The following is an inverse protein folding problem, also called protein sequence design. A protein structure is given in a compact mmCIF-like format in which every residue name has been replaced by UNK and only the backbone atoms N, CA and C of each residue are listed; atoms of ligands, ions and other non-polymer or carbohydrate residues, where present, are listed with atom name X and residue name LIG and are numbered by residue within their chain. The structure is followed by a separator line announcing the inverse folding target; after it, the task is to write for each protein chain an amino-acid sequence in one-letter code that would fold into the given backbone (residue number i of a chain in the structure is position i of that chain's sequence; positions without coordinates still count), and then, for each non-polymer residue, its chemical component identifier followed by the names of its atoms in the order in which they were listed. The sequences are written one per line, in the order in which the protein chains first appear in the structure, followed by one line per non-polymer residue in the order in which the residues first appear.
data_IF_356792051020
#
_entry.id   IF_356792051020
#
_cell.length_a   1.000
_cell.length_b   1.000
_cell.length_c   1.000
_cell.angle_alpha   90.00
_cell.angle_beta   90.00
_cell.angle_gamma   90.00
#
_symmetry.space_group_name_H-M   'P 1'
#
loop_
_entity.id
_entity.type
_entity.pdbx_description
1 polymer ?
#
# COMPACT_ATOMS: atom_id res chain seq x y z
N UNK A 1 -87.26 62.51 -75.14
CA UNK A 1 -86.64 61.23 -74.95
C UNK A 1 -85.66 61.34 -73.33
N UNK A 2 -86.48 61.03 -71.92
CA UNK A 2 -85.97 61.34 -70.88
C UNK A 2 -84.75 60.30 -70.23
N UNK A 3 -83.59 60.53 -70.23
CA UNK A 3 -83.06 59.68 -69.48
C UNK A 3 -83.05 59.35 -67.87
N UNK A 4 -83.70 58.22 -67.73
CA UNK A 4 -82.94 58.08 -66.13
C UNK A 4 -81.77 57.54 -65.85
N UNK A 5 -81.03 58.90 -64.97
CA UNK A 5 -80.20 58.64 -64.32
C UNK A 5 -80.66 57.15 -63.17
N UNK A 6 -79.74 56.14 -62.92
CA UNK A 6 -79.72 55.20 -62.24
C UNK A 6 -78.90 55.59 -61.44
N UNK A 7 -79.42 55.69 -59.73
CA UNK A 7 -78.54 55.73 -58.69
C UNK A 7 -78.38 54.44 -58.52
N UNK A 8 -77.09 54.38 -58.27
CA UNK A 8 -76.20 53.51 -57.85
C UNK A 8 -76.16 53.56 -56.56
N UNK A 9 -76.77 52.87 -55.54
CA UNK A 9 -76.95 52.90 -54.33
C UNK A 9 -75.45 52.82 -54.06
N UNK A 10 -75.00 53.78 -53.33
CA UNK A 10 -72.90 53.88 -53.03
C UNK A 10 -72.89 52.88 -51.94
N UNK A 11 -72.65 51.61 -52.44
CA UNK A 11 -72.31 50.32 -51.07
C UNK A 11 -70.81 51.00 -50.41
N UNK A 12 -70.14 51.44 -51.14
CA UNK A 12 -68.61 52.14 -50.28
C UNK A 12 -68.56 52.78 -48.88
N UNK A 13 -69.15 53.42 -48.32
CA UNK A 13 -69.37 54.01 -47.09
C UNK A 13 -69.76 52.49 -46.01
N UNK A 14 -70.68 51.57 -46.03
CA UNK A 14 -70.89 50.46 -45.44
C UNK A 14 -69.92 49.76 -45.55
N UNK A 15 -68.78 49.61 -46.38
CA UNK A 15 -68.06 48.55 -46.45
C UNK A 15 -66.43 49.34 -46.10
N UNK A 16 -66.12 50.59 -46.63
CA UNK A 16 -65.58 51.29 -45.58
C UNK A 16 -65.58 50.92 -44.36
N UNK A 17 -66.21 50.83 -43.74
CA UNK A 17 -66.51 51.11 -42.21
C UNK A 17 -66.60 49.39 -41.79
N UNK A 18 -66.83 48.64 -42.47
CA UNK A 18 -66.21 47.04 -42.31
C UNK A 18 -65.00 46.62 -42.14
N UNK A 19 -64.16 47.37 -43.40
CA UNK A 19 -62.67 47.28 -43.41
C UNK A 19 -62.37 48.01 -42.17
N UNK A 20 -62.38 48.96 -41.89
CA UNK A 20 -62.51 49.33 -40.29
C UNK A 20 -62.51 48.77 -39.38
N UNK A 21 -63.65 48.51 -38.98
CA UNK A 21 -63.67 47.38 -37.53
C UNK A 21 -62.86 46.37 -38.06
N UNK A 22 -62.74 45.72 -38.95
CA UNK A 22 -61.99 44.43 -39.86
C UNK A 22 -60.16 44.94 -38.83
N UNK A 23 -59.50 45.81 -40.09
CA UNK A 23 -58.62 46.41 -39.24
C UNK A 23 -57.99 46.54 -37.50
N UNK A 24 -58.97 47.21 -37.23
CA UNK A 24 -58.51 47.17 -35.53
C UNK A 24 -58.82 46.21 -35.33
N UNK A 25 -59.84 45.27 -35.61
CA UNK A 25 -59.76 44.09 -34.89
C UNK A 25 -58.37 43.10 -34.57
N UNK A 26 -57.93 42.94 -36.51
CA UNK A 26 -56.61 42.53 -36.68
C UNK A 26 -55.38 42.86 -35.55
N UNK A 27 -55.20 44.56 -35.57
CA UNK A 27 -54.18 45.43 -34.79
C UNK A 27 -54.37 44.94 -33.41
N UNK A 28 -55.87 44.79 -32.69
CA UNK A 28 -55.92 44.39 -31.42
C UNK A 28 -55.36 42.81 -31.17
N UNK A 29 -55.86 42.09 -32.17
CA UNK A 29 -55.33 41.02 -31.95
C UNK A 29 -53.99 40.99 -32.37
N UNK A 30 -53.45 41.48 -33.00
CA UNK A 30 -51.78 41.76 -33.03
C UNK A 30 -50.80 41.90 -31.92
N UNK A 31 -51.66 42.99 -31.04
CA UNK A 31 -51.22 43.92 -29.94
C UNK A 31 -51.43 42.81 -28.68
N UNK A 32 -52.16 41.99 -28.74
CA UNK A 32 -52.73 41.45 -27.30
C UNK A 32 -51.83 39.84 -27.76
N UNK A 33 -51.39 39.37 -28.97
CA UNK A 33 -50.27 38.47 -28.86
C UNK A 33 -48.99 39.17 -28.61
N UNK A 34 -48.43 40.10 -29.19
CA UNK A 34 -47.48 40.74 -29.04
C UNK A 34 -46.93 40.99 -27.29
N UNK A 35 -47.97 41.15 -26.68
CA UNK A 35 -48.07 41.70 -25.64
C UNK A 35 -47.75 40.54 -24.25
N UNK A 36 -48.33 38.98 -24.99
CA UNK A 36 -48.72 37.45 -24.06
C UNK A 36 -46.87 37.51 -24.50
N UNK A 37 -46.60 37.29 -26.08
CA UNK A 37 -45.16 37.06 -26.17
C UNK A 37 -44.37 37.88 -25.39
N UNK A 38 -43.96 38.89 -25.49
CA UNK A 38 -43.40 39.95 -24.06
C UNK A 38 -43.19 39.51 -23.01
N UNK A 39 -44.71 39.23 -22.46
CA UNK A 39 -44.44 38.77 -20.93
C UNK A 39 -43.98 37.28 -20.50
N UNK A 40 -44.24 36.26 -21.98
CA UNK A 40 -43.38 35.19 -21.78
C UNK A 40 -42.31 35.42 -22.14
N UNK A 41 -41.31 36.19 -22.64
CA UNK A 41 -40.50 36.21 -22.86
C UNK A 41 -39.25 36.84 -21.84
N UNK A 42 -40.30 37.79 -20.98
CA UNK A 42 -39.70 38.37 -19.44
C UNK A 42 -39.42 37.32 -18.26
N UNK A 43 -40.89 36.16 -18.49
CA UNK A 43 -40.55 35.11 -17.84
C UNK A 43 -39.38 34.05 -17.98
N UNK A 44 -39.21 33.83 -18.87
CA UNK A 44 -38.10 33.08 -19.43
C UNK A 44 -37.23 33.02 -19.46
N UNK A 45 -36.43 34.88 -19.34
CA UNK A 45 -35.42 35.34 -18.86
C UNK A 45 -34.99 35.45 -17.79
N UNK A 46 -36.36 35.68 -16.84
CA UNK A 46 -36.07 35.84 -15.23
C UNK A 46 -36.09 34.22 -14.96
N UNK A 47 -36.34 33.18 -15.36
CA UNK A 47 -36.05 31.91 -14.85
C UNK A 47 -34.69 31.37 -15.45
N UNK A 48 -34.21 31.71 -16.25
CA UNK A 48 -32.77 31.20 -16.64
C UNK A 48 -31.78 32.37 -15.92
N UNK A 49 -32.58 33.27 -15.18
CA UNK A 49 -31.81 34.43 -14.68
C UNK A 49 -31.38 34.07 -13.14
N UNK A 50 -32.70 32.96 -12.80
CA UNK A 50 -33.03 32.74 -11.30
C UNK A 50 -32.17 31.30 -11.51
N UNK A 51 -31.87 30.77 -12.33
CA UNK A 51 -31.55 29.16 -12.62
C UNK A 51 -29.95 29.61 -12.42
N UNK A 52 -29.57 30.38 -13.41
CA UNK A 52 -27.93 30.76 -13.05
C UNK A 52 -27.43 31.49 -11.45
N UNK A 53 -28.41 32.06 -11.37
CA UNK A 53 -28.04 32.49 -9.41
C UNK A 53 -28.08 31.14 -8.79
N UNK A 54 -28.55 30.64 -8.75
CA UNK A 54 -29.20 29.20 -7.98
C UNK A 54 -27.74 28.24 -7.87
N UNK A 55 -27.44 28.50 -9.44
CA UNK A 55 -26.22 27.25 -9.87
C UNK A 55 -24.84 28.21 -9.08
N UNK A 56 -25.01 29.39 -9.66
CA UNK A 56 -23.51 30.49 -8.41
C UNK A 56 -23.77 30.83 -7.10
N UNK A 57 -24.92 30.00 -6.93
CA UNK A 57 -25.04 29.76 -4.78
C UNK A 57 -24.44 28.45 -4.56
N UNK A 58 -25.11 27.73 -5.42
CA UNK A 58 -24.14 26.44 -5.24
C UNK A 58 -22.47 26.13 -5.45
N UNK A 59 -22.17 26.76 -6.53
CA UNK A 59 -20.40 26.75 -6.42
C UNK A 59 -19.75 27.28 -5.57
N UNK A 60 -20.24 28.95 -5.18
CA UNK A 60 -19.47 29.25 -3.92
C UNK A 60 -19.99 29.36 -2.61
N UNK A 61 -20.95 28.45 -2.21
CA UNK A 61 -21.49 27.93 -1.21
C UNK A 61 -21.31 26.51 -0.46
N UNK A 62 -21.78 25.89 -1.37
CA UNK A 62 -21.86 24.00 -0.78
C UNK A 62 -20.78 23.63 -1.60
N UNK A 63 -20.37 23.85 -2.90
CA UNK A 63 -19.04 23.32 -3.77
C UNK A 63 -17.97 22.69 -2.49
N UNK A 64 -17.76 23.89 -1.75
CA UNK A 64 -16.17 22.97 -1.29
C UNK A 64 -16.70 22.81 0.58
N UNK A 65 -17.69 22.79 0.78
CA UNK A 65 -18.24 22.44 2.10
C UNK A 65 -18.94 20.90 1.95
N UNK A 66 -19.50 20.35 1.03
CA UNK A 66 -19.63 19.29 0.15
C UNK A 66 -18.81 17.80 0.92
N UNK A 67 -17.49 17.78 0.52
CA UNK A 67 -16.69 16.85 0.86
C UNK A 67 -16.63 16.61 2.55
N UNK A 68 -16.66 17.65 3.18
CA UNK A 68 -16.61 18.13 4.46
C UNK A 68 -17.34 17.88 5.51
N UNK A 69 -19.03 17.62 4.84
CA UNK A 69 -20.22 17.09 5.57
C UNK A 69 -20.02 16.02 6.87
N UNK A 70 -19.97 16.54 7.99
CA UNK A 70 -20.06 16.01 9.19
C UNK A 70 -21.43 15.73 9.17
N UNK A 71 -22.41 16.45 9.07
CA UNK A 71 -24.02 16.10 9.80
C UNK A 71 -24.86 15.48 8.98
N UNK A 72 -26.25 14.92 9.03
CA UNK A 72 -26.74 14.57 7.96
C UNK A 72 -27.82 15.61 7.34
N UNK A 73 -27.86 17.17 7.62
CA UNK A 73 -27.88 17.69 6.79
C UNK A 73 -27.69 19.08 7.39
N UNK A 74 -27.01 19.41 6.59
CA UNK A 74 -26.65 21.36 7.01
C UNK A 74 -26.86 21.98 6.07
N UNK A 75 -27.24 23.93 6.60
CA UNK A 75 -28.25 24.81 6.07
C UNK A 75 -26.98 25.55 5.88
N UNK A 76 -26.47 26.39 4.78
CA UNK A 76 -25.25 27.12 4.77
C UNK A 76 -26.15 28.49 4.40
N UNK A 77 -27.06 28.48 3.62
CA UNK A 77 -27.77 29.99 3.34
C UNK A 77 -29.14 29.66 3.68
N UNK A 78 -29.98 30.81 4.76
CA UNK A 78 -31.16 30.64 5.47
C UNK A 78 -32.27 30.83 4.19
N UNK A 79 -33.30 31.28 4.85
CA UNK A 79 -34.20 32.11 3.91
C UNK A 79 -34.33 33.64 3.42
N UNK A 80 -33.54 34.04 4.36
CA UNK A 80 -32.98 35.60 3.30
C UNK A 80 -31.89 36.07 2.25
N UNK A 81 -31.54 34.72 2.23
CA UNK A 81 -30.23 34.64 0.98
C UNK A 81 -29.42 35.58 1.03
N UNK A 82 -28.50 35.67 -0.08
CA UNK A 82 -27.43 36.73 -0.20
C UNK A 82 -27.31 36.80 -1.90
N UNK A 83 -27.33 38.51 -2.18
CA UNK A 83 -27.23 39.17 -3.27
C UNK A 83 -26.49 38.64 -4.72
N UNK A 84 -26.48 38.48 -5.63
CA UNK A 84 -25.40 37.80 -6.20
C UNK A 84 -24.98 38.69 -7.79
N UNK A 85 -23.96 39.16 -7.84
CA UNK A 85 -23.88 39.69 -9.34
C UNK A 85 -24.41 40.98 -9.71
N UNK A 86 -23.13 41.75 -10.23
CA UNK A 86 -24.10 42.96 -10.80
C UNK A 86 -24.61 43.20 -12.29
N UNK A 87 -25.81 43.90 -12.27
CA UNK A 87 -25.71 44.20 -14.30
C UNK A 87 -25.25 45.57 -14.51
N UNK A 88 -25.17 46.13 -15.40
CA UNK A 88 -24.39 47.47 -15.82
C UNK A 88 -24.64 48.80 -14.82
N UNK A 89 -26.11 48.85 -14.56
CA UNK A 89 -26.51 49.78 -13.94
C UNK A 89 -26.09 49.83 -12.05
N UNK A 90 -25.72 48.28 -11.39
CA UNK A 90 -25.02 48.16 -10.37
C UNK A 90 -26.27 47.32 -9.84
N UNK A 91 -27.34 46.58 -10.11
CA UNK A 91 -28.36 45.90 -9.43
C UNK A 91 -27.65 44.39 -9.44
N UNK A 92 -28.33 44.22 -8.54
CA UNK A 92 -28.22 42.64 -8.13
C UNK A 92 -28.98 41.86 -9.20
N UNK A 93 -27.86 41.03 -9.55
CA UNK A 93 -28.27 39.71 -10.78
C UNK A 93 -29.61 39.06 -9.98
N UNK A 94 -29.90 38.68 -8.70
CA UNK A 94 -30.58 38.30 -7.88
C UNK A 94 -30.09 37.88 -6.21
N UNK A 95 -30.90 37.18 -5.57
CA UNK A 95 -30.59 36.43 -4.46
C UNK A 95 -31.01 34.40 -4.71
N UNK A 96 -29.78 34.59 -4.01
CA UNK A 96 -29.71 32.92 -3.80
C UNK A 96 -29.93 32.86 -2.03
N UNK A 97 -30.74 31.29 -1.97
CA UNK A 97 -31.22 31.80 -0.85
C UNK A 97 -31.25 29.64 -0.58
N UNK A 98 -31.78 29.26 0.90
CA UNK A 98 -32.07 27.98 1.19
C UNK A 98 -30.86 27.14 0.49
N UNK A 99 -30.01 27.47 1.01
CA UNK A 99 -28.41 26.55 0.27
C UNK A 99 -28.57 25.17 1.44
N UNK A 100 -28.26 23.73 1.41
CA UNK A 100 -28.47 23.02 1.92
C UNK A 100 -27.85 21.91 1.28
N UNK A 101 -26.79 21.06 2.48
CA UNK A 101 -26.55 20.01 2.09
C UNK A 101 -26.43 19.12 2.64
N UNK A 102 -26.50 17.66 2.24
CA UNK A 102 -27.40 16.45 2.92
C UNK A 102 -27.18 15.61 2.39
N UNK A 103 -26.68 14.30 3.19
CA UNK A 103 -26.44 12.76 2.44
C UNK A 103 -27.71 11.75 2.30
N UNK A 104 -27.96 10.73 1.18
CA UNK A 104 -28.32 10.30 1.04
C UNK A 104 -27.71 8.71 0.88
N UNK A 105 -28.68 7.66 1.27
CA UNK A 105 -28.25 6.15 0.30
C UNK A 105 -28.45 5.96 -0.89
N UNK A 106 -28.00 5.69 -1.82
CA UNK A 106 -28.40 5.49 -3.24
C UNK A 106 -28.75 4.48 -3.01
N UNK A 107 -29.80 4.12 -4.29
CA UNK A 107 -30.90 3.07 -4.01
C UNK A 107 -30.09 1.57 -4.70
N UNK A 108 -29.97 0.32 -3.85
CA UNK A 108 -29.46 -0.35 -4.27
C UNK A 108 -27.89 -0.40 -4.26
N UNK A 109 -27.53 0.10 -3.28
CA UNK A 109 -25.55 0.16 -3.39
C UNK A 109 -25.91 0.85 -1.72
N UNK A 110 -24.58 -0.01 -1.48
CA UNK A 110 -23.67 0.61 -0.46
C UNK A 110 -23.37 2.11 -0.01
N UNK A 111 -23.17 2.92 -1.22
CA UNK A 111 -22.71 3.94 -1.11
C UNK A 111 -23.31 5.11 -0.50
N UNK A 112 -23.22 6.37 0.07
CA UNK A 112 -23.79 7.19 -0.01
C UNK A 112 -23.56 8.65 -0.96
N UNK A 113 -24.62 9.14 -1.48
CA UNK A 113 -24.66 10.56 -2.15
C UNK A 113 -24.67 11.72 -1.71
N UNK A 114 -23.75 12.83 -2.02
CA UNK A 114 -23.53 13.97 -1.32
C UNK A 114 -24.46 14.87 -1.89
N UNK A 115 -25.41 15.86 -1.44
CA UNK A 115 -26.36 16.46 -2.32
C UNK A 115 -26.54 17.89 -1.70
N UNK A 116 -26.42 18.65 -2.80
CA UNK A 116 -26.67 20.16 -2.34
C UNK A 116 -27.71 21.15 -2.96
N UNK A 117 -28.29 21.45 -2.86
CA UNK A 117 -29.65 22.42 -3.14
C UNK A 117 -29.32 23.69 -2.98
N UNK A 118 -29.91 24.70 -3.97
CA UNK A 118 -30.36 26.24 -3.74
C UNK A 118 -31.37 26.75 -4.68
N UNK A 119 -31.87 27.38 -4.02
CA UNK A 119 -32.62 28.25 -4.66
C UNK A 119 -32.27 29.52 -5.41
N UNK A 120 -32.48 30.22 -6.47
CA UNK A 120 -32.59 31.28 -6.78
C UNK A 120 -33.82 32.15 -6.63
N UNK A 121 -33.56 33.45 -6.71
CA UNK A 121 -34.66 34.17 -7.04
C UNK A 121 -34.18 35.58 -7.93
N UNK A 122 -35.18 36.00 -8.38
CA UNK A 122 -35.10 37.10 -9.56
C UNK A 122 -36.91 37.74 -9.51
N UNK A 123 -36.37 39.26 -9.52
CA UNK A 123 -37.54 39.71 -9.70
C UNK A 123 -37.42 40.63 -11.24
N UNK A 124 -38.63 41.12 -11.36
CA UNK A 124 -38.93 41.40 -12.65
C UNK A 124 -40.12 41.90 -12.91
N UNK A 125 -40.11 43.39 -13.56
CA UNK A 125 -41.51 44.38 -13.06
C UNK A 125 -42.15 43.54 -14.51
N UNK A 126 -43.64 43.28 -14.38
CA UNK A 126 -44.31 43.18 -15.33
C UNK A 126 -44.61 44.33 -16.27
N UNK A 127 -45.41 44.10 -18.12
CA UNK A 127 -46.58 44.64 -18.56
C UNK A 127 -47.20 46.00 -18.04
N UNK A 128 -47.42 45.25 -17.00
CA UNK A 128 -48.90 46.39 -15.68
C UNK A 128 -48.30 47.19 -14.79
N UNK A 129 -46.73 46.40 -14.64
CA UNK A 129 -46.26 47.26 -13.31
C UNK A 129 -45.88 46.90 -12.14
N UNK A 130 -46.42 45.68 -12.15
CA UNK A 130 -46.23 45.01 -10.64
C UNK A 130 -45.03 44.48 -10.65
N UNK A 131 -44.19 44.14 -9.80
CA UNK A 131 -42.95 43.30 -9.50
C UNK A 131 -43.96 41.76 -9.25
N UNK A 132 -42.70 40.80 -10.13
CA UNK A 132 -43.44 39.30 -10.42
C UNK A 132 -42.06 38.92 -9.73
N UNK A 133 -41.79 37.84 -8.72
CA UNK A 133 -40.94 36.84 -8.78
C UNK A 133 -40.66 35.80 -8.84
N UNK A 134 -39.67 35.03 -9.41
CA UNK A 134 -39.17 33.78 -10.09
C UNK A 134 -38.76 33.09 -9.48
N UNK A 135 -38.37 32.17 -8.90
CA UNK A 135 -37.82 31.26 -8.17
C UNK A 135 -37.65 29.79 -9.00
N UNK A 136 -36.03 29.40 -8.74
CA UNK A 136 -35.50 27.93 -9.48
C UNK A 136 -34.88 27.48 -8.60
N UNK A 137 -34.74 26.25 -8.28
CA UNK A 137 -34.30 25.55 -7.46
C UNK A 137 -33.40 24.17 -7.84
N UNK A 138 -31.79 24.42 -7.94
CA UNK A 138 -31.45 23.88 -8.71
C UNK A 138 -30.67 22.45 -7.53
N UNK A 139 -29.81 21.63 -8.29
CA UNK A 139 -29.24 20.60 -6.78
C UNK A 139 -27.88 19.97 -7.63
N UNK A 140 -27.14 19.89 -6.80
CA UNK A 140 -25.89 18.91 -7.86
C UNK A 140 -25.42 17.80 -6.24
N UNK A 141 -25.00 16.68 -7.00
CA UNK A 141 -24.55 15.53 -6.27
C UNK A 141 -23.37 15.08 -6.37
N UNK A 142 -22.57 14.71 -5.50
CA UNK A 142 -21.20 14.00 -5.53
C UNK A 142 -21.43 12.68 -4.86
N UNK A 143 -20.40 11.87 -5.74
CA UNK A 143 -20.53 10.35 -4.96
C UNK A 143 -18.91 10.01 -4.57
N UNK A 144 -18.79 9.92 -3.91
CA UNK A 144 -16.93 9.46 -3.56
C UNK A 144 -16.90 7.96 -4.15
N UNK A 145 -15.62 8.73 -5.14
CA UNK A 145 -14.92 7.65 -5.42
C UNK A 145 -14.03 7.10 -4.72
N UNK A 146 -13.38 5.71 -4.17
CA UNK A 146 -12.18 5.42 -4.09
C UNK A 146 -11.35 4.25 -4.80
N UNK A 147 -10.26 3.81 -4.01
CA UNK A 147 -9.68 2.70 -4.59
C UNK A 147 -10.40 1.47 -5.09
N UNK A 148 -11.44 1.17 -4.68
CA UNK A 148 -11.97 -0.03 -4.63
C UNK A 148 -12.51 0.21 -6.27
N UNK A 149 -12.51 1.36 -6.87
CA UNK A 149 -12.86 0.90 -8.42
C UNK A 149 -11.69 0.46 -9.02
N UNK A 150 -10.19 1.11 -8.46
CA UNK A 150 -9.55 0.19 -9.61
C UNK A 150 -8.59 -1.24 -8.77
N UNK A 151 -8.73 -1.83 -10.30
CA UNK A 151 -8.14 -3.27 -9.53
C UNK A 151 -6.32 -3.01 -9.72
N UNK A 152 -5.73 -2.15 -10.39
CA UNK A 152 -4.30 -1.13 -10.32
C UNK A 152 -4.31 -0.08 -10.54
N UNK A 153 -4.15 0.72 -9.19
CA UNK A 153 -3.44 2.16 -9.29
C UNK A 153 -2.42 2.39 -8.74
N UNK A 154 -1.06 3.38 -9.53
CA UNK A 154 -0.25 3.51 -9.19
C UNK A 154 -0.27 5.14 -9.10
N UNK A 155 0.42 6.05 -8.35
CA UNK A 155 1.25 7.26 -8.67
C UNK A 155 2.67 7.10 -9.06
N UNK A 156 3.75 6.39 -9.77
CA UNK A 156 4.34 6.28 -10.18
C UNK A 156 4.83 4.54 -10.26
N UNK A 157 5.32 4.10 -11.45
CA UNK A 157 5.28 2.92 -11.77
C UNK A 157 6.98 2.41 -10.96
N UNK A 158 7.07 2.93 -9.93
CA UNK A 158 8.49 2.19 -9.37
C UNK A 158 8.65 1.03 -8.33
N UNK A 159 9.67 0.60 -8.90
CA UNK A 159 10.06 -1.28 -8.32
C UNK A 159 9.60 -0.58 -7.01
N UNK A 160 8.93 -1.31 -6.08
CA UNK A 160 9.03 -1.42 -4.12
C UNK A 160 8.89 -3.24 -4.11
N UNK A 161 9.55 -3.25 -2.84
CA UNK A 161 9.25 -4.32 -2.41
C UNK A 161 10.57 -5.28 -2.24
N UNK A 162 11.24 -6.08 -1.50
CA UNK A 162 12.11 -7.39 -1.44
C UNK A 162 12.63 -7.59 -2.74
N UNK A 163 13.98 -7.75 -2.75
CA UNK A 163 14.29 -7.85 -4.30
C UNK A 163 13.65 -7.28 -5.48
N UNK A 164 13.68 -6.03 -5.71
CA UNK A 164 12.75 -5.43 -6.46
C UNK A 164 12.78 -5.79 -8.02
N UNK A 165 13.14 -5.33 -9.08
CA UNK A 165 13.33 -5.58 -10.52
C UNK A 165 14.15 -3.55 -10.58
N UNK A 166 14.71 -3.52 -11.61
CA UNK A 166 15.22 -2.28 -12.21
C UNK A 166 13.70 -1.16 -12.49
N UNK A 167 13.00 -1.93 -12.54
CA UNK A 167 11.67 -1.18 -13.12
C UNK A 167 10.42 -2.42 -13.40
N UNK A 168 9.07 -2.18 -13.26
CA UNK A 168 7.95 -2.68 -13.00
C UNK A 168 7.53 -2.67 -14.42
N UNK A 169 7.17 -4.12 -15.10
CA UNK A 169 6.77 -4.51 -15.73
C UNK A 169 5.68 -5.34 -16.28
N UNK A 170 4.60 -5.20 -16.82
CA UNK A 170 3.51 -5.88 -17.68
C UNK A 170 3.78 -6.96 -18.56
N UNK A 171 3.59 -8.18 -18.56
CA UNK A 171 3.66 -9.10 -19.71
C UNK A 171 2.90 -10.16 -19.64
N UNK A 172 2.87 -11.18 -20.31
CA UNK A 172 1.61 -12.70 -20.46
C UNK A 172 0.88 -13.25 -19.27
N UNK A 173 1.73 -12.90 -18.45
CA UNK A 173 0.86 -13.29 -17.07
C UNK A 173 0.29 -12.28 -16.81
N UNK A 174 0.17 -11.20 -16.80
CA UNK A 174 -0.39 -10.52 -16.08
C UNK A 174 -1.72 -10.39 -16.73
N UNK A 175 -3.20 -10.38 -16.21
CA UNK A 175 -4.82 -10.75 -16.20
C UNK A 175 -5.45 -9.56 -15.30
N UNK A 176 -5.59 -7.97 -15.87
CA UNK A 176 -6.47 -7.03 -15.17
C UNK A 176 -7.46 -7.27 -15.75
N UNK A 177 -8.40 -7.67 -14.74
CA UNK A 177 -9.92 -7.79 -15.08
C UNK A 177 -10.94 -6.47 -14.77
N UNK A 178 -10.16 -5.50 -13.92
CA UNK A 178 -10.48 -4.26 -13.25
C UNK A 178 -10.31 -3.18 -13.88
N UNK A 179 -10.76 -1.98 -13.97
CA UNK A 179 -10.00 -0.36 -14.10
C UNK A 179 -8.42 -0.81 -13.44
N UNK A 180 -7.76 -0.14 -14.53
CA UNK A 180 -6.39 -0.09 -14.28
C UNK A 180 -6.15 1.30 -14.65
N UNK A 181 -5.32 1.98 -14.00
CA UNK A 181 -4.95 3.40 -13.80
C UNK A 181 -3.03 3.94 -13.46
N UNK A 182 -2.70 4.62 -13.88
CA UNK A 182 -0.99 4.90 -13.89
C UNK A 182 -1.00 6.27 -13.70
N UNK A 183 -0.58 7.29 -12.96
CA UNK A 183 0.16 8.13 -12.98
C UNK A 183 1.40 8.38 -13.33
N UNK A 184 1.98 7.36 -13.73
CA UNK A 184 3.62 7.24 -13.94
C UNK A 184 3.90 7.74 -15.33
N UNK A 185 4.80 8.49 -15.75
CA UNK A 185 5.20 9.16 -16.54
C UNK A 185 6.01 8.20 -17.73
N UNK A 186 6.38 6.71 -17.36
CA UNK A 186 6.73 5.96 -17.88
C UNK A 186 5.85 4.39 -18.07
N UNK A 187 5.25 3.63 -18.45
CA UNK A 187 4.78 1.99 -18.41
C UNK A 187 6.00 1.22 -19.36
N UNK A 188 6.08 0.19 -19.19
CA UNK A 188 6.97 -0.67 -19.26
C UNK A 188 6.33 -1.81 -19.94
N UNK A 189 6.22 -2.75 -20.86
CA UNK A 189 5.76 -4.05 -21.52
C UNK A 189 7.01 -4.35 -21.19
N UNK A 190 6.79 -6.26 -20.96
CA UNK A 190 7.74 -7.27 -20.95
C UNK A 190 8.36 -7.80 -22.44
N UNK A 191 9.30 -8.01 -22.75
CA UNK A 191 9.77 -8.60 -23.77
C UNK A 191 9.37 -9.86 -24.20
N UNK A 192 8.31 -10.54 -23.05
CA UNK A 192 8.45 -12.08 -23.43
C UNK A 192 6.67 -12.01 -22.81
N UNK A 193 6.07 -11.38 -23.79
CA UNK A 193 4.42 -11.23 -24.13
C UNK A 193 3.89 -10.71 -23.37
N UNK A 194 2.26 -10.36 -23.69
CA UNK A 194 1.73 -8.88 -23.46
C UNK A 194 0.93 -8.70 -22.35
N UNK A 195 0.33 -7.92 -21.47
CA UNK A 195 -0.54 -8.11 -20.16
C UNK A 195 -2.14 -8.36 -21.08
N UNK A 196 -2.63 -8.75 -20.55
CA UNK A 196 -4.49 -8.72 -20.78
C UNK A 196 -5.38 -8.16 -19.65
N UNK A 197 -5.81 -7.31 -20.92
CA UNK A 197 -6.73 -5.68 -19.63
C UNK A 197 -8.12 -6.11 -20.78
N UNK A 198 -8.33 -6.56 -19.62
CA UNK A 198 -10.48 -6.37 -20.08
C UNK A 198 -11.37 -5.42 -19.16
N UNK A 199 -10.69 -4.47 -18.47
CA UNK A 199 -11.54 -3.28 -18.42
C UNK A 199 -10.58 -2.53 -18.90
N UNK A 200 -11.20 -1.15 -18.45
CA UNK A 200 -10.64 0.09 -18.83
C UNK A 200 -8.97 0.33 -18.64
N UNK A 201 -8.35 0.92 -19.42
CA UNK A 201 -7.03 1.37 -19.05
C UNK A 201 -6.66 2.63 -19.55
N UNK A 202 -6.23 3.17 -18.13
CA UNK A 202 -6.12 4.52 -18.28
C UNK A 202 -4.63 5.03 -17.71
N UNK A 203 -4.13 6.31 -18.29
CA UNK A 203 -3.04 6.46 -18.37
C UNK A 203 -2.80 8.39 -18.58
N UNK A 204 -1.95 9.14 -17.28
CA UNK A 204 -1.94 10.29 -17.47
C UNK A 204 -0.69 11.03 -18.92
N UNK A 205 -1.02 11.53 -18.97
CA UNK A 205 -0.21 12.90 -20.07
C UNK A 205 1.02 13.64 -19.35
N UNK A 206 2.11 13.42 -19.79
CA UNK A 206 2.47 12.94 -20.83
C UNK A 206 3.15 11.61 -20.66
N UNK A 207 2.76 10.26 -21.22
CA UNK A 207 2.95 9.29 -21.18
C UNK A 207 4.33 8.77 -22.21
N UNK A 208 5.11 7.73 -21.53
CA UNK A 208 6.01 7.06 -22.76
C UNK A 208 5.64 5.52 -22.64
N UNK A 209 6.29 4.88 -23.45
CA UNK A 209 5.99 3.38 -23.53
C UNK A 209 7.80 2.67 -23.71
N UNK A 210 7.69 1.52 -22.53
CA UNK A 210 9.21 1.45 -22.74
C UNK A 210 8.67 -0.18 -23.06
N UNK A 211 9.62 -0.64 -23.47
CA UNK A 211 10.38 -2.62 -23.48
C UNK A 211 9.29 -2.86 -25.11
N UNK A 212 8.35 -3.71 -24.85
CA UNK A 212 7.96 -4.48 -25.99
C UNK A 212 6.65 -4.06 -26.06
N UNK A 213 6.31 -2.82 -27.06
CA UNK A 213 5.40 -1.58 -27.79
C UNK A 213 4.85 -1.81 -28.52
N UNK A 214 4.92 -3.47 -29.03
CA UNK A 214 3.46 -4.50 -29.95
C UNK A 214 2.79 -4.63 -29.13
N UNK A 215 2.65 -4.38 -27.68
CA UNK A 215 1.87 -5.11 -26.89
C UNK A 215 0.76 -3.60 -27.53
N UNK A 216 0.92 -2.73 -27.24
CA UNK A 216 0.11 -1.58 -27.63
C UNK A 216 -1.14 -2.23 -28.42
N UNK A 217 -0.30 -2.65 -30.10
CA UNK A 217 -1.50 -3.38 -30.90
C UNK A 217 -2.67 -4.31 -30.73
N UNK A 218 -2.34 -5.19 -29.57
CA UNK A 218 -3.26 -6.17 -28.86
C UNK A 218 -3.78 -5.17 -27.88
N UNK A 219 -3.74 -3.88 -27.74
CA UNK A 219 -5.06 -3.20 -26.58
C UNK A 219 -5.69 -2.03 -27.29
N UNK A 220 -6.29 -3.64 -28.33
CA UNK A 220 -7.79 -2.85 -29.00
C UNK A 220 -9.23 -3.53 -28.40
N UNK A 221 -9.98 -2.74 -28.24
CA UNK A 221 -11.31 -3.14 -27.71
C UNK A 221 -12.26 -4.32 -29.26
N UNK A 222 -13.08 -4.74 -29.36
CA UNK A 222 -14.19 -5.56 -29.88
C UNK A 222 -13.96 -4.84 -31.66
N UNK A 223 -13.84 -3.02 -31.25
CA UNK A 223 -14.11 -2.85 -32.21
C UNK A 223 -13.04 -1.94 -33.70
N UNK A 224 -11.45 -2.67 -32.67
CA UNK A 224 -10.46 -2.47 -33.26
C UNK A 224 -9.64 -1.19 -32.61
N UNK A 225 -10.39 -0.14 -31.29
CA UNK A 225 -9.81 1.29 -30.72
C UNK A 225 -9.26 0.66 -29.63
N UNK A 226 -7.98 1.22 -29.26
CA UNK A 226 -7.27 1.33 -28.51
C UNK A 226 -8.21 1.50 -27.10
N UNK A 227 -7.98 0.59 -26.09
CA UNK A 227 -8.38 0.58 -24.78
C UNK A 227 -7.61 1.72 -23.79
N UNK A 228 -6.33 2.25 -24.00
CA UNK A 228 -5.84 3.64 -23.52
C UNK A 228 -6.55 4.72 -23.65
N UNK A 229 -6.91 5.42 -22.47
CA UNK A 229 -7.77 6.81 -22.31
C UNK A 229 -6.78 7.45 -21.87
N UNK A 230 -6.53 8.19 -21.94
CA UNK A 230 -5.49 9.93 -21.60
C UNK A 230 -6.28 10.53 -21.08
N UNK A 231 -6.28 11.00 -19.21
CA UNK A 231 -7.02 11.08 -18.20
C UNK A 231 -6.29 11.96 -17.64
N UNK A 232 -6.30 13.26 -17.08
CA UNK A 232 -5.70 14.14 -15.87
C UNK A 232 -4.98 13.30 -14.93
N UNK A 233 -4.35 13.81 -14.11
CA UNK A 233 -3.66 13.20 -13.11
C UNK A 233 -5.09 12.79 -11.79
N UNK A 234 -4.91 11.22 -11.60
CA UNK A 234 -6.18 11.16 -10.39
C UNK A 234 -5.40 10.90 -8.91
N UNK A 235 -5.61 12.52 -8.33
CA UNK A 235 -5.14 12.51 -7.09
C UNK A 235 -6.00 12.30 -5.88
N UNK A 236 -5.65 10.98 -5.11
CA UNK A 236 -6.34 10.28 -3.89
C UNK A 236 -5.25 10.73 -2.74
N UNK A 237 -6.10 11.25 -1.37
CA UNK A 237 -7.27 12.14 -0.83
C UNK A 237 -7.20 13.79 -1.49
N UNK A 238 -7.88 14.58 -1.21
CA UNK A 238 -8.52 15.45 -2.25
C UNK A 238 -7.16 16.79 -2.48
N UNK A 239 -6.78 16.65 -1.03
CA UNK A 239 -5.13 17.38 -1.23
C UNK A 239 -4.00 16.62 -1.31
N UNK A 240 -2.94 16.64 -2.43
CA UNK A 240 -1.85 16.00 -2.11
C UNK A 240 -1.10 16.29 -0.79
N UNK A 241 -1.16 15.20 0.24
CA UNK A 241 -0.58 15.79 1.57
C UNK A 241 -0.15 15.28 1.76
N UNK A 242 0.22 14.43 1.47
CA UNK A 242 1.89 13.28 1.44
C UNK A 242 2.85 14.30 0.15
N UNK A 243 2.39 14.77 -0.78
CA UNK A 243 3.39 15.59 -1.75
C UNK A 243 3.38 16.80 -1.35
N UNK A 244 2.65 17.51 -0.38
CA UNK A 244 2.98 18.57 0.25
C UNK A 244 3.88 18.47 1.34
N UNK A 245 3.43 17.55 2.00
CA UNK A 245 4.33 16.43 3.52
C UNK A 245 5.49 16.67 2.74
N UNK A 246 5.71 15.83 1.31
CA UNK A 246 7.53 15.37 0.61
C UNK A 246 7.84 16.98 0.63
N UNK A 247 7.41 17.69 -0.40
CA UNK A 247 7.29 19.31 -0.33
C UNK A 247 7.98 20.00 0.59
N UNK A 248 7.65 19.70 1.99
CA UNK A 248 7.80 20.85 2.77
C UNK A 248 8.90 19.61 4.15
N UNK A 249 8.93 18.75 3.88
CA UNK A 249 10.11 17.97 4.67
C UNK A 249 11.42 18.24 4.65
N UNK A 250 11.66 18.81 5.33
CA UNK A 250 13.44 19.00 5.95
C UNK A 250 14.40 18.04 5.77
N UNK A 251 13.83 16.99 5.71
CA UNK A 251 14.98 15.18 5.64
C UNK A 251 14.19 14.45 5.03
N UNK A 252 14.38 13.68 3.77
CA UNK A 252 13.93 12.80 3.40
C UNK A 252 14.69 11.93 2.76
N UNK A 253 14.32 10.49 3.65
CA UNK A 253 15.24 9.19 3.86
C UNK A 253 14.28 8.28 2.55
N UNK A 254 15.09 7.91 1.76
CA UNK A 254 14.97 7.50 0.24
C UNK A 254 15.28 5.54 0.46
N UNK A 255 14.25 4.47 0.43
CA UNK A 255 14.22 3.40 0.69
C UNK A 255 15.20 2.43 0.57
N UNK A 256 16.25 3.15 -0.73
CA UNK A 256 16.83 2.64 -1.98
C UNK A 256 18.48 2.99 -1.83
N UNK A 257 18.73 3.93 -0.89
CA UNK A 257 20.18 4.67 -0.35
C UNK A 257 20.23 4.87 1.30
N UNK A 258 21.00 3.90 1.90
CA UNK A 258 21.47 4.30 2.91
C UNK A 258 22.54 5.70 3.05
N UNK A 259 22.40 6.20 4.24
CA UNK A 259 23.02 7.42 4.78
C UNK A 259 24.48 7.19 5.01
N UNK A 260 24.90 7.05 3.60
CA UNK A 260 26.61 6.78 3.07
C UNK A 260 27.43 6.14 4.20
N UNK A 261 28.16 4.95 3.23
CA UNK A 261 29.71 5.02 3.11
C UNK A 261 30.57 4.83 2.06
N UNK A 262 29.94 4.46 0.64
CA UNK A 262 30.07 4.76 -0.37
C UNK A 262 29.17 4.75 -1.90
N UNK A 263 29.37 5.48 -2.59
CA UNK A 263 28.22 5.77 -3.99
C UNK A 263 28.26 4.58 -5.05
N UNK A 264 28.94 3.70 -4.72
CA UNK A 264 28.78 2.76 -5.90
C UNK A 264 28.34 1.69 -6.00
N UNK A 265 27.70 0.73 -4.99
CA UNK A 265 27.23 -0.20 -4.62
C UNK A 265 25.19 0.16 -4.15
N UNK A 266 24.55 -0.19 -5.02
CA UNK A 266 23.26 -0.61 -4.90
C UNK A 266 22.95 -1.52 -3.78
N UNK A 267 22.18 -1.26 -2.98
CA UNK A 267 21.98 -1.73 -1.58
C UNK A 267 19.86 -2.77 -1.88
N UNK A 268 20.49 -3.84 -1.21
CA UNK A 268 19.21 -4.18 -1.68
C UNK A 268 18.14 -4.32 -0.33
N UNK A 269 18.45 -4.58 1.05
CA UNK A 269 17.72 -4.01 2.26
C UNK A 269 18.06 -3.07 3.23
N UNK A 270 16.94 -2.17 3.38
CA UNK A 270 17.56 -1.21 3.85
C UNK A 270 16.84 -1.18 5.20
N UNK A 271 16.97 -1.19 6.83
CA UNK A 271 16.44 -0.75 7.53
C UNK A 271 16.24 0.58 8.44
N UNK A 272 15.29 1.16 8.80
CA UNK A 272 15.56 2.82 8.90
C UNK A 272 14.74 2.72 10.18
N UNK A 273 15.81 3.07 11.26
CA UNK A 273 15.06 3.24 12.80
C UNK A 273 15.30 4.97 12.69
N UNK A 274 13.97 5.28 13.43
CA UNK A 274 13.56 7.12 13.72
C UNK A 274 13.50 6.86 15.27
N UNK A 275 14.24 7.41 15.95
CA UNK A 275 14.23 7.44 17.40
C UNK A 275 13.96 9.10 17.84
N UNK A 276 12.60 9.33 18.63
CA UNK A 276 12.01 10.77 18.77
C UNK A 276 12.66 11.39 19.93
N UNK A 277 13.85 12.77 20.07
CA UNK A 277 13.87 12.96 21.27
C UNK A 277 13.12 13.92 22.38
N UNK A 278 12.78 14.04 23.44
CA UNK A 278 12.37 14.62 24.32
C UNK A 278 12.33 15.79 23.93
N UNK A 279 13.42 16.60 24.07
CA UNK A 279 13.67 18.10 23.92
C UNK A 279 13.56 18.94 22.60
N UNK A 280 13.10 17.52 21.63
CA UNK A 280 12.79 18.52 20.43
C UNK A 280 13.57 18.01 19.05
N UNK A 281 13.37 16.83 19.05
CA UNK A 281 14.61 16.20 17.37
C UNK A 281 14.02 14.74 17.05
N UNK A 282 14.80 14.05 16.32
CA UNK A 282 14.96 12.93 16.05
C UNK A 282 16.45 12.16 15.32
N UNK A 283 16.77 11.35 16.36
CA UNK A 283 18.12 10.56 15.07
C UNK A 283 17.10 9.53 14.72
N UNK A 284 17.98 9.42 13.52
CA UNK A 284 17.85 8.31 12.41
C UNK A 284 19.27 7.53 11.98
N UNK A 285 19.00 6.05 12.43
CA UNK A 285 20.07 5.06 11.97
C UNK A 285 19.59 3.95 10.84
N UNK A 286 20.42 4.02 9.92
CA UNK A 286 20.19 2.89 8.37
C UNK A 286 21.36 1.81 8.65
N UNK A 287 20.76 0.18 8.42
CA UNK A 287 21.48 -0.39 8.48
C UNK A 287 21.04 -1.60 7.50
N UNK A 288 21.88 -2.63 7.26
CA UNK A 288 21.54 -3.45 6.09
C UNK A 288 20.57 -4.57 6.92
N UNK A 289 19.57 -4.89 6.26
CA UNK A 289 18.93 -5.25 6.61
C UNK A 289 19.42 -7.00 6.48
N UNK A 290 19.60 -7.49 8.00
CA UNK A 290 20.43 -8.74 7.15
C UNK A 290 18.90 -9.98 7.79
N UNK A 291 18.47 -10.39 6.89
CA UNK A 291 17.21 -12.08 6.99
C UNK A 291 18.65 -12.82 7.60
N UNK A 292 18.49 -13.31 9.22
CA UNK A 292 19.45 -14.20 9.16
C UNK A 292 18.92 -15.48 8.86
N UNK A 293 19.98 -16.78 8.03
CA UNK A 293 19.68 -16.80 7.56
C UNK A 293 18.75 -18.44 8.66
N UNK A 294 17.46 -18.86 7.85
CA UNK A 294 16.69 -19.63 8.58
C UNK A 294 17.30 -20.66 8.53
N UNK A 295 18.02 -20.88 9.47
CA UNK A 295 18.44 -22.43 9.18
C UNK A 295 17.27 -23.38 9.05
N UNK A 296 17.26 -24.30 8.83
CA UNK A 296 16.37 -25.70 9.15
C UNK A 296 16.49 -26.06 10.43
N UNK A 297 15.84 -25.64 11.24
CA UNK A 297 15.58 -26.70 12.46
C UNK A 297 15.51 -28.16 11.82
N UNK A 298 16.28 -29.13 12.41
CA UNK A 298 16.17 -30.27 12.16
C UNK A 298 15.13 -31.33 13.17
N UNK A 299 15.11 -30.59 14.12
CA UNK A 299 14.31 -31.15 15.30
C UNK A 299 14.72 -32.60 15.85
N UNK A 300 16.05 -32.35 15.32
CA UNK A 300 16.87 -33.21 16.07
C UNK A 300 17.79 -33.04 17.76
N UNK A 301 16.56 -33.69 18.81
CA UNK A 301 17.28 -33.30 20.00
C UNK A 301 17.64 -34.13 20.88
N UNK A 302 18.57 -35.16 21.40
CA UNK A 302 18.61 -36.51 22.33
C UNK A 302 19.20 -35.95 23.50
N UNK A 303 18.85 -36.33 24.93
CA UNK A 303 20.09 -36.36 25.76
C UNK A 303 20.71 -37.20 26.13
N UNK A 304 22.01 -36.99 26.93
CA UNK A 304 23.16 -38.45 27.16
C UNK A 304 23.90 -37.82 28.34
N UNK A 305 24.24 -38.12 29.20
CA UNK A 305 25.34 -38.01 30.01
C UNK A 305 26.74 -37.88 29.15
N UNK A 306 27.33 -36.89 29.81
CA UNK A 306 28.88 -36.48 29.17
C UNK A 306 29.76 -37.51 29.86
N UNK A 307 30.33 -38.52 29.45
CA UNK A 307 31.62 -39.02 29.56
C UNK A 307 33.12 -38.40 29.55
N UNK A 308 33.17 -37.86 30.79
CA UNK A 308 34.47 -36.99 30.80
C UNK A 308 36.13 -38.32 30.85
N UNK A 309 35.44 -38.90 31.09
CA UNK A 309 36.51 -40.27 31.83
C UNK A 309 36.66 -41.06 30.62
N UNK A 310 37.90 -41.55 30.78
CA UNK A 310 38.44 -43.18 29.54
C UNK A 310 37.73 -43.99 30.10
N UNK A 311 36.26 -44.46 29.25
CA UNK A 311 35.70 -45.17 29.89
C UNK A 311 36.14 -46.54 28.67
N UNK A 312 37.40 -46.81 28.57
CA UNK A 312 37.81 -48.06 28.01
C UNK A 312 36.87 -48.76 27.03
N UNK A 313 36.45 -49.89 27.07
CA UNK A 313 35.60 -50.73 26.56
C UNK A 313 34.09 -51.07 27.07
N UNK A 314 32.75 -50.12 26.62
CA UNK A 314 33.06 -49.28 25.02
C UNK A 314 33.64 -48.07 25.09
N UNK A 315 33.79 -47.30 23.95
CA UNK A 315 35.23 -46.20 24.22
C UNK A 315 34.17 -45.15 24.87
N UNK A 316 32.51 -45.29 24.68
CA UNK A 316 31.93 -44.18 25.59
C UNK A 316 30.81 -44.82 26.34
N UNK A 317 30.72 -44.77 27.40
CA UNK A 317 29.87 -45.21 28.53
C UNK A 317 28.58 -45.61 27.43
N UNK A 318 27.60 -46.00 28.45
CA UNK A 318 25.98 -46.91 28.02
C UNK A 318 25.22 -45.27 28.27
N UNK A 319 24.37 -44.87 27.28
CA UNK A 319 23.62 -43.37 27.61
C UNK A 319 24.33 -42.43 27.65
N UNK A 320 25.91 -42.25 26.80
CA UNK A 320 26.32 -41.40 27.03
C UNK A 320 27.05 -40.78 25.76
N UNK A 321 27.32 -39.58 25.91
CA UNK A 321 28.58 -39.31 24.51
C UNK A 321 30.08 -38.73 24.71
N UNK A 322 30.51 -38.39 24.42
CA UNK A 322 31.87 -37.53 24.10
C UNK A 322 32.68 -37.07 23.37
N UNK A 323 33.29 -35.91 23.26
CA UNK A 323 34.53 -35.24 22.41
C UNK A 323 35.90 -36.18 22.44
N UNK A 324 36.20 -36.42 21.69
CA UNK A 324 37.38 -37.14 21.94
C UNK A 324 38.34 -36.32 21.05
N UNK A 325 39.38 -36.44 21.51
CA UNK A 325 41.11 -35.90 21.00
C UNK A 325 41.61 -37.22 20.09
N UNK A 326 42.52 -37.23 18.99
CA UNK A 326 43.65 -37.45 18.08
C UNK A 326 43.83 -38.95 19.30
N UNK A 327 44.16 -38.69 20.41
CA UNK A 327 45.04 -40.16 21.22
C UNK A 327 43.63 -40.45 21.68
N UNK A 328 42.39 -40.06 21.64
CA UNK A 328 40.95 -40.93 22.11
C UNK A 328 40.51 -40.42 23.31
N UNK A 329 41.46 -39.92 24.11
CA UNK A 329 41.10 -39.01 25.71
C UNK A 329 40.15 -37.84 25.36
N UNK A 330 39.92 -37.33 26.66
CA UNK A 330 38.91 -36.08 26.36
C UNK A 330 39.70 -35.49 25.70
N UNK A 331 38.48 -34.16 24.94
CA UNK A 331 39.23 -33.47 24.24
C UNK A 331 39.43 -31.86 25.04
N UNK A 332 38.67 -32.18 26.10
CA UNK A 332 38.85 -30.58 26.68
C UNK A 332 40.29 -30.26 27.63
N UNK A 333 40.57 -29.38 26.88
CA UNK A 333 42.31 -28.72 27.29
C UNK A 333 41.92 -27.37 28.12
N UNK A 334 42.50 -27.28 29.05
CA UNK A 334 42.10 -26.06 29.78
C UNK A 334 43.01 -24.96 28.83
N UNK A 335 42.47 -23.93 28.92
CA UNK A 335 43.30 -23.12 27.69
C UNK A 335 42.77 -22.84 26.10
N UNK A 336 42.92 -24.18 25.33
CA UNK A 336 42.14 -24.34 23.95
C UNK A 336 41.19 -24.96 24.23
N UNK A 337 39.79 -24.85 25.05
CA UNK A 337 38.69 -25.92 25.24
C UNK A 337 38.98 -27.06 24.49
N UNK A 338 38.00 -27.40 23.14
CA UNK A 338 37.65 -28.51 22.67
C UNK A 338 38.42 -27.97 21.42
N UNK A 339 39.39 -27.06 20.71
CA UNK A 339 39.87 -26.93 19.64
C UNK A 339 40.35 -28.23 19.08
N UNK A 340 41.17 -28.90 20.34
CA UNK A 340 41.27 -30.40 19.78
C UNK A 340 40.57 -31.92 19.01
N UNK A 341 39.18 -31.22 19.38
CA UNK A 341 38.45 -32.46 19.22
C UNK A 341 38.09 -33.13 17.90
N UNK A 342 38.39 -34.53 17.67
CA UNK A 342 38.17 -34.65 16.60
C UNK A 342 37.27 -35.42 15.94
N UNK A 343 36.00 -36.37 17.18
CA UNK A 343 35.19 -36.89 16.39
C UNK A 343 34.61 -36.73 18.21
N UNK A 344 33.38 -36.80 18.31
CA UNK A 344 32.07 -36.97 19.07
C UNK A 344 32.00 -38.58 19.09
N UNK A 345 31.64 -39.32 19.97
CA UNK A 345 31.40 -40.67 19.82
C UNK A 345 30.26 -40.07 20.58
N UNK A 346 29.09 -41.35 20.32
CA UNK A 346 27.20 -41.20 21.09
C UNK A 346 27.10 -42.49 21.11
N UNK A 347 26.56 -42.75 22.55
CA UNK A 347 25.67 -44.62 23.11
C UNK A 347 24.72 -44.42 21.61
N UNK A 348 24.59 -45.79 21.52
CA UNK A 348 22.84 -45.83 20.48
C UNK A 348 22.15 -46.06 21.79
N UNK A 349 22.41 -45.91 22.88
CA UNK A 349 21.01 -45.28 23.80
C UNK A 349 21.25 -43.92 24.43
N UNK A 350 20.03 -43.42 24.40
CA UNK A 350 19.41 -42.25 24.88
C UNK A 350 20.02 -42.46 26.36
N UNK A 351 19.68 -40.77 26.98
CA UNK A 351 20.12 -40.85 28.61
C UNK A 351 18.83 -41.72 29.30
N UNK A 352 17.75 -42.13 28.82
CA UNK A 352 16.29 -42.79 29.08
C UNK A 352 16.47 -44.46 28.92
N UNK A 353 17.26 -44.61 28.19
CA UNK A 353 17.84 -46.25 27.60
C UNK A 353 17.08 -46.60 26.64
N UNK A 354 16.65 -45.69 26.04
CA UNK A 354 15.37 -45.64 24.81
C UNK A 354 16.56 -46.01 23.19
N UNK A 355 16.61 -46.52 22.05
CA UNK A 355 17.36 -46.90 20.87
C UNK A 355 17.48 -45.65 20.32
N UNK A 356 18.70 -44.76 20.10
CA UNK A 356 18.51 -43.57 18.98
C UNK A 356 18.89 -43.98 18.08
N UNK A 357 18.60 -45.02 16.96
CA UNK A 357 19.43 -45.38 15.66
C UNK A 357 18.20 -44.11 15.31
N UNK A 358 16.86 -43.88 14.93
CA UNK A 358 16.39 -43.48 14.09
C UNK A 358 16.57 -41.52 14.39
N UNK A 359 16.87 -41.08 15.13
CA UNK A 359 17.09 -39.90 15.34
C UNK A 359 18.81 -39.58 15.14
N UNK A 360 19.87 -40.54 15.38
CA UNK A 360 21.25 -40.29 15.02
C UNK A 360 20.79 -40.64 12.97
N UNK A 361 20.28 -41.14 12.42
CA UNK A 361 20.24 -41.20 11.13
C UNK A 361 19.83 -40.03 10.29
N UNK A 362 19.34 -38.89 11.49
CA UNK A 362 18.96 -38.15 10.40
C UNK A 362 20.36 -37.30 10.32
N UNK A 363 21.52 -37.37 10.79
CA UNK A 363 22.87 -36.64 11.15
C UNK A 363 23.68 -36.47 9.78
N UNK A 364 24.01 -35.49 9.25
CA UNK A 364 24.48 -36.01 7.59
C UNK A 364 25.33 -34.88 7.70
N UNK A 365 26.15 -35.34 6.75
CA UNK A 365 27.77 -34.88 5.99
C UNK A 365 27.29 -32.47 6.26
N UNK A 366 28.04 -31.92 7.22
CA UNK A 366 28.65 -30.71 6.80
C UNK A 366 27.54 -30.09 7.58
N UNK A 367 26.85 -30.40 8.38
CA UNK A 367 25.23 -30.44 10.07
C UNK A 367 26.53 -29.83 10.97
N UNK A 368 25.66 -28.72 11.27
CA UNK A 368 26.35 -27.88 12.72
C UNK A 368 25.80 -28.85 13.56
N UNK A 369 26.44 -29.32 14.69
CA UNK A 369 25.92 -30.17 16.12
C UNK A 369 26.78 -29.51 17.12
N UNK A 370 25.35 -29.39 17.94
CA UNK A 370 25.81 -28.66 19.43
C UNK A 370 25.61 -29.74 20.46
N UNK A 371 26.42 -29.62 21.19
CA UNK A 371 26.09 -30.64 22.79
C UNK A 371 25.78 -28.99 23.72
N UNK A 372 25.03 -28.97 24.43
CA UNK A 372 24.79 -28.41 25.84
C UNK A 372 24.53 -28.66 26.87
N UNK A 373 25.00 -28.36 27.67
CA UNK A 373 24.03 -28.69 29.13
C UNK A 373 22.98 -28.21 29.61
N UNK A 374 22.47 -29.30 30.13
CA UNK A 374 21.10 -29.33 30.97
C UNK A 374 20.86 -28.30 32.11
N UNK A 375 22.31 -28.21 33.17
CA UNK A 375 22.49 -28.12 34.79
C UNK A 375 23.49 -26.69 34.49
N UNK A 376 23.96 -26.26 33.04
CA UNK A 376 24.94 -24.96 33.12
C UNK A 376 25.08 -24.43 32.05
N UNK A 377 25.70 -23.14 31.97
CA UNK A 377 25.43 -22.67 30.96
C UNK A 377 26.71 -23.22 29.74
N UNK A 378 26.72 -24.54 29.71
CA UNK A 378 28.35 -24.61 28.66
C UNK A 378 27.62 -25.55 27.33
N UNK A 379 28.15 -24.95 26.44
CA UNK A 379 27.76 -25.49 24.96
C UNK A 379 29.05 -25.19 24.17
N UNK A 380 28.92 -26.09 23.59
CA UNK A 380 29.76 -26.46 22.11
C UNK A 380 29.22 -26.66 20.60
N UNK A 381 29.94 -26.11 19.66
CA UNK A 381 29.19 -26.43 18.74
C UNK A 381 30.30 -26.75 17.58
N UNK A 382 29.91 -27.33 16.33
CA UNK A 382 31.05 -27.80 15.53
C UNK A 382 30.35 -28.47 14.29
N UNK A 383 31.16 -28.34 13.31
CA UNK A 383 30.53 -28.74 12.05
C UNK A 383 31.01 -30.65 11.75
N UNK A 384 30.17 -31.27 11.65
CA UNK A 384 30.73 -32.65 11.48
C UNK A 384 31.04 -33.63 10.03
N UNK A 385 31.66 -34.17 9.46
CA UNK A 385 31.67 -34.58 8.55
C UNK A 385 30.74 -36.09 8.57
N UNK A 386 31.04 -37.11 7.84
CA UNK A 386 29.99 -37.93 7.08
C UNK A 386 29.91 -39.18 8.38
N UNK A 387 28.49 -39.33 9.26
CA UNK A 387 28.82 -40.04 10.56
C UNK A 387 28.70 -41.62 10.18
N UNK A 388 29.39 -41.76 11.12
CA UNK A 388 30.08 -43.68 10.97
C UNK A 388 29.03 -44.43 11.87
N UNK A 389 27.80 -45.21 11.30
CA UNK A 389 26.94 -45.78 12.39
C UNK A 389 27.34 -46.63 13.27
N UNK A 390 27.06 -47.53 14.23
CA UNK A 390 27.17 -48.37 15.13
C UNK A 390 27.66 -49.45 14.66
N UNK A 391 28.65 -50.18 14.90
CA UNK A 391 29.20 -51.65 14.60
C UNK A 391 28.66 -52.79 15.33
N UNK A 392 28.84 -54.26 14.74
CA UNK A 392 28.47 -55.51 15.85
C UNK A 392 28.92 -55.09 17.23
N UNK A 393 30.60 -54.34 17.34
CA UNK A 393 31.72 -53.80 18.64
C UNK A 393 32.14 -53.08 18.27
N UNK A 394 32.40 -51.78 18.74
CA UNK A 394 31.30 -51.16 19.97
C UNK A 394 30.10 -50.51 19.35
N UNK A 395 29.04 -50.63 20.15
CA UNK A 395 28.06 -49.95 19.76
C UNK A 395 27.74 -48.75 20.22
N UNK A 396 28.76 -47.68 18.89
CA UNK A 396 28.64 -46.50 19.09
C UNK A 396 28.65 -45.54 18.07
N UNK A 397 27.85 -44.80 17.65
CA UNK A 397 27.87 -43.93 16.94
C UNK A 397 29.42 -43.00 16.93
N UNK A 398 29.81 -42.71 15.23
CA UNK A 398 31.40 -42.17 15.31
C UNK A 398 30.87 -40.89 14.45
N UNK A 399 30.73 -39.28 14.66
CA UNK A 399 30.55 -38.25 14.19
C UNK A 399 31.82 -37.79 13.85
N UNK A 400 32.77 -37.57 12.94
CA UNK A 400 33.86 -37.03 12.81
C UNK A 400 33.73 -35.59 13.04
N UNK A 401 34.76 -34.80 13.14
CA UNK A 401 34.60 -33.66 13.57
C UNK A 401 35.07 -33.09 11.99
N UNK A 402 34.89 -31.97 11.32
CA UNK A 402 35.68 -31.07 9.87
C UNK A 402 35.99 -30.28 10.77
N UNK A 403 37.64 -31.04 11.21
CA UNK A 403 38.42 -29.85 11.80
C UNK A 403 39.09 -28.48 10.87
N UNK A 404 38.48 -28.40 9.70
CA UNK A 404 38.58 -27.29 8.96
C UNK A 404 38.29 -26.09 9.18
N UNK A 405 37.05 -26.22 10.27
CA UNK A 405 35.88 -25.30 10.52
C UNK A 405 36.27 -24.90 11.74
N UNK A 406 36.24 -23.73 12.89
CA UNK A 406 36.38 -23.80 13.92
C UNK A 406 35.31 -24.36 14.78
N UNK A 407 35.55 -24.71 16.07
CA UNK A 407 35.02 -25.62 17.31
C UNK A 407 34.54 -24.26 17.78
N UNK A 408 33.59 -23.79 18.12
CA UNK A 408 33.11 -22.95 19.40
C UNK A 408 32.55 -23.54 20.93
N UNK A 409 33.28 -23.17 22.05
CA UNK A 409 32.77 -23.79 23.13
C UNK A 409 32.47 -22.14 23.84
N UNK A 410 31.66 -22.23 24.78
CA UNK A 410 31.25 -20.87 25.88
C UNK A 410 30.64 -21.74 26.72
N UNK A 411 31.60 -21.56 27.99
CA UNK A 411 30.69 -21.95 29.39
C UNK A 411 32.25 -21.13 30.21
N UNK A 412 31.93 -21.45 31.28
CA UNK A 412 32.78 -20.99 32.46
C UNK A 412 34.44 -21.25 32.43
N UNK A 413 35.68 -20.41 32.38
CA UNK A 413 36.56 -20.17 32.04
C UNK A 413 37.37 -21.20 32.51
N UNK A 414 38.20 -22.53 31.57
CA UNK A 414 38.87 -23.65 32.22
C UNK A 414 38.03 -24.63 33.12
N UNK A 415 36.88 -25.03 32.64
CA UNK A 415 36.29 -25.87 32.70
C UNK A 415 35.44 -26.76 31.48
N UNK A 416 35.36 -27.71 31.21
CA UNK A 416 34.84 -28.15 30.24
C UNK A 416 33.54 -29.27 31.03
N UNK A 417 32.97 -30.15 29.81
CA UNK A 417 31.58 -30.78 30.61
C UNK A 417 32.38 -31.65 31.54
N UNK A 418 31.68 -31.99 32.70
CA UNK A 418 31.77 -32.96 33.65
C UNK A 418 31.26 -34.34 33.62
N UNK A 419 31.77 -35.28 34.37
CA UNK A 419 31.81 -36.32 34.14
C UNK A 419 30.02 -36.88 34.90
N UNK A 420 29.24 -37.48 34.19
CA UNK A 420 28.23 -37.31 34.22
C UNK A 420 26.66 -36.02 34.07
N UNK A 421 27.11 -35.68 33.63
CA UNK A 421 26.77 -34.27 33.40
C UNK A 421 25.58 -34.76 32.16
N UNK A 422 24.68 -34.38 32.76
CA UNK A 422 23.37 -34.44 31.87
C UNK A 422 23.41 -33.11 30.42
N UNK A 423 23.59 -34.00 29.28
CA UNK A 423 24.06 -32.91 27.99
C UNK A 423 22.43 -33.34 27.16
N UNK A 424 22.86 -32.38 26.23
CA UNK A 424 21.83 -32.51 24.82
C UNK A 424 22.32 -32.35 23.41
N UNK A 425 22.39 -33.11 22.81
CA UNK A 425 22.91 -33.26 21.42
C UNK A 425 21.89 -32.84 20.26
N UNK A 426 22.34 -31.68 19.79
CA UNK A 426 21.20 -31.25 18.66
C UNK A 426 22.09 -30.98 17.34
N UNK A 427 21.15 -31.15 16.37
CA UNK A 427 21.46 -30.63 15.15
C UNK A 427 20.79 -30.09 14.29
N UNK A 428 21.54 -29.05 13.82
CA UNK A 428 20.81 -27.53 12.96
C UNK A 428 21.45 -28.01 11.26
N UNK A 429 20.20 -27.99 10.73
CA UNK A 429 20.58 -28.72 9.14
C UNK A 429 21.70 -27.53 8.09
N UNK A 430 22.17 -27.93 7.23
CA UNK A 430 22.76 -27.29 6.60
C UNK A 430 22.58 -26.20 5.76
N UNK A 431 23.00 -25.22 5.79
CA UNK A 431 22.84 -23.64 5.47
C UNK A 431 22.17 -23.40 4.43
N UNK A 432 21.66 -24.31 3.33
CA UNK A 432 20.88 -24.08 1.97
C UNK A 432 19.50 -24.88 2.22
N UNK A 433 19.12 -24.83 3.50
CA UNK A 433 17.68 -24.96 3.34
C UNK A 433 17.06 -24.12 4.12
N UNK A 434 15.53 -23.17 3.70
CA UNK A 434 15.41 -22.43 4.67
C UNK A 434 13.74 -23.15 5.29
N UNK A 435 13.67 -22.52 6.70
CA UNK A 435 12.98 -22.90 7.21
C UNK A 435 11.72 -22.28 7.03
N UNK A 436 10.71 -23.34 6.46
CA UNK A 436 9.37 -22.66 6.54
C UNK A 436 8.44 -22.18 7.55
N UNK A 437 8.49 -22.88 8.06
CA UNK A 437 7.70 -22.64 9.53
C UNK A 437 7.88 -21.24 10.94
N UNK A 438 9.00 -20.79 10.22
CA UNK A 438 8.93 -19.36 11.22
C UNK A 438 8.50 -18.38 10.81
N UNK A 439 7.76 -17.45 11.47
CA UNK A 439 6.85 -16.54 10.78
C UNK A 439 7.79 -15.68 11.03
N UNK A 440 7.37 -14.97 9.82
CA UNK A 440 8.57 -13.25 9.27
C UNK A 440 8.25 -12.73 10.64
N UNK A 441 8.95 -12.59 11.67
CA UNK A 441 8.88 -11.80 12.81
C UNK A 441 8.99 -12.08 13.99
N UNK A 442 9.18 -13.61 14.09
CA UNK A 442 8.97 -14.26 15.55
C UNK A 442 9.93 -14.12 16.60
N UNK A 443 11.08 -13.39 16.06
CA UNK A 443 12.46 -13.38 17.42
C UNK A 443 12.32 -11.85 18.53
N UNK A 444 11.88 -12.26 19.72
CA UNK A 444 12.02 -11.48 20.58
C UNK A 444 13.15 -10.34 20.90
N UNK A 445 14.62 -10.93 20.29
CA UNK A 445 15.90 -10.09 20.81
C UNK A 445 15.95 -9.52 19.81
N UNK A 446 15.98 -8.68 18.10
CA UNK A 446 16.23 -8.42 17.16
C UNK A 446 16.37 -7.03 17.33
N UNK A 447 15.45 -6.40 18.86
CA UNK A 447 15.46 -4.91 18.73
C UNK A 447 16.44 -4.45 20.80
N UNK A 448 16.51 -5.28 21.44
CA UNK A 448 17.05 -5.01 22.26
C UNK A 448 18.86 -4.75 22.03
N UNK A 449 19.03 -3.33 22.10
CA UNK A 449 20.56 -2.94 22.74
C UNK A 449 20.69 -2.65 24.05
N UNK A 450 21.67 -3.12 24.22
CA UNK A 450 21.80 -2.62 25.57
C UNK A 450 23.02 -1.52 26.12
N UNK A 451 22.42 -0.66 26.33
CA UNK A 451 23.42 0.82 26.50
C UNK A 451 24.60 0.81 26.81
N UNK A 452 25.51 1.54 26.18
CA UNK A 452 26.74 1.27 26.54
C UNK A 452 26.72 2.43 27.54
N UNK A 453 27.10 2.27 29.02
CA UNK A 453 27.85 3.01 29.99
C UNK A 453 28.71 3.63 29.88
N UNK A 454 29.26 4.62 29.29
CA UNK A 454 30.22 5.72 29.18
C UNK A 454 30.89 6.13 27.53
N UNK A 455 31.66 6.61 27.69
CA UNK A 455 32.18 6.97 26.35
C UNK A 455 33.44 6.14 25.90
N UNK A 456 33.02 5.06 25.32
CA UNK A 456 33.86 3.58 24.42
C UNK A 456 34.26 4.53 22.97
N UNK A 457 35.63 3.26 22.56
CA UNK A 457 35.74 3.95 21.00
C UNK A 457 34.87 3.27 20.13
N UNK A 458 34.72 4.18 18.78
CA UNK A 458 33.69 3.23 17.47
C UNK A 458 33.69 1.47 17.41
N UNK A 459 34.92 0.84 18.00
CA UNK A 459 35.08 -0.19 17.85
C UNK A 459 34.62 -0.91 18.95
N UNK A 460 34.11 -0.57 19.92
CA UNK A 460 33.27 -1.12 21.04
C UNK A 460 31.80 -1.63 20.84
N UNK A 461 31.35 -1.52 19.44
CA UNK A 461 29.98 -1.92 19.17
C UNK A 461 29.94 -2.95 17.99
N UNK A 462 30.04 -4.19 18.52
CA UNK A 462 30.16 -5.45 17.47
C UNK A 462 29.06 -5.58 17.58
N UNK A 463 28.12 -4.89 16.60
CA UNK A 463 27.13 -6.02 16.08
C UNK A 463 27.19 -6.91 15.56
N UNK A 464 27.39 -8.17 15.73
CA UNK A 464 28.29 -9.80 15.68
C UNK A 464 29.50 -10.26 16.79
N UNK A 465 29.05 -10.18 17.61
CA UNK A 465 29.74 -11.06 18.44
C UNK A 465 28.82 -11.70 19.40
N UNK A 466 28.65 -12.92 18.55
CA UNK A 466 27.99 -14.42 19.09
C UNK A 466 29.27 -15.59 18.54
N UNK A 467 29.68 -16.13 18.83
CA UNK A 467 31.02 -17.04 17.98
C UNK A 467 30.09 -18.00 17.52
N UNK A 468 29.84 -18.08 16.26
CA UNK A 468 28.64 -18.67 15.25
C UNK A 468 28.07 -17.87 13.83
N UNK A 469 29.14 -16.65 13.49
CA UNK A 469 28.66 -15.87 12.31
C UNK A 469 30.03 -15.33 11.93
#
# INVERSE_FOLDING_TARGET
MKKKFHNSSGSVAPLAILFTFFSMLLIVAYLGQSSTIASMEKYRFAELRAQYVAEAGLNREAVDYLPYLDADTTILVGKQGMEFGEDQDGNPLGVYKNISCYTQLMDGSTRKEFVAKSTGEVNYASTVGSTVTVQKTVFMSMVPSGFEEFMYFTNDEEPFGPNPSSFVSFGDGDELEGRVHTNSPTVTFSEWGCPEFTGSFTVTEPISYEGDTSCLDDMEDEDGVSIIDTVESIIFPPDNSIGILKANATRVFTADDMITFSPAQKDTLIMTEIEFDESGGFWATQWWYLVPPVVEDAGTSIGFYYDSTDAGFPPVEVNSLRLVNLDGGDAYNPGEGYDNAVSLLVSSTDINGNDNTSEMSTFELGDEVSIESEDTDKIVSFTIQNPIPPGAFPPVWILPINTFLPINYEGPPGIGFLEDESVTLSRQGSSGTLNADVPFNEFQYFHHHSEPTGFGNPMDNTMCQANGF
#
